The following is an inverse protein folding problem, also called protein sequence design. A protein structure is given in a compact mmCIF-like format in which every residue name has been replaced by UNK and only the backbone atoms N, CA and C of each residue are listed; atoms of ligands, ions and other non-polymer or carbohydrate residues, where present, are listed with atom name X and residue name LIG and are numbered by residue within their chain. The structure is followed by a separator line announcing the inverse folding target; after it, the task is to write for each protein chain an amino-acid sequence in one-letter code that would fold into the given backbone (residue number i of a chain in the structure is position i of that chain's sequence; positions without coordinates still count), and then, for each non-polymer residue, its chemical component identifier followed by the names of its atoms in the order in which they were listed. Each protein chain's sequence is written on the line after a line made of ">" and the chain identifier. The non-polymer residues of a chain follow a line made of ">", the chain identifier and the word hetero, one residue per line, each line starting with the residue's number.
data_IF_237188561878
#
_entry.id   IF_237188561878
#
_cell.length_a   1.000
_cell.length_b   1.000
_cell.length_c   1.000
_cell.angle_alpha   90.00
_cell.angle_beta   90.00
_cell.angle_gamma   90.00
#
_symmetry.space_group_name_H-M   'P 1'
#
loop_
_entity.id
_entity.type
_entity.pdbx_description
1 polymer ?
#
# COMPACT_ATOMS: atom_id res chain seq x y z
N UNK A 1 -27.53 12.16 -10.55
CA UNK A 1 -25.95 11.59 -10.41
C UNK A 1 -26.00 11.29 -9.05
N UNK A 2 -26.10 9.84 -8.83
CA UNK A 2 -26.14 9.38 -7.34
C UNK A 2 -25.06 9.75 -6.75
N UNK A 3 -25.36 10.26 -5.53
CA UNK A 3 -24.48 10.51 -4.48
C UNK A 3 -23.73 9.23 -4.13
N UNK A 4 -22.94 8.88 -4.76
CA UNK A 4 -21.69 7.84 -3.74
C UNK A 4 -21.80 8.12 -2.49
N UNK A 5 -22.41 7.30 -1.89
CA UNK A 5 -22.30 7.34 -0.53
C UNK A 5 -20.95 7.21 0.32
N UNK A 6 -20.49 7.97 0.82
CA UNK A 6 -19.21 7.93 1.16
C UNK A 6 -19.15 6.29 2.37
N UNK A 7 -18.71 5.42 2.00
CA UNK A 7 -18.36 3.95 1.98
C UNK A 7 -17.59 4.20 3.62
N UNK A 8 -18.87 3.76 4.55
CA UNK A 8 -18.64 3.97 6.51
C UNK A 8 -17.79 3.07 6.29
N UNK A 9 -16.87 3.14 7.20
CA UNK A 9 -15.54 2.64 8.01
C UNK A 9 -15.93 1.32 9.04
N UNK A 10 -15.46 0.55 9.45
CA UNK A 10 -16.12 -0.59 10.14
C UNK A 10 -15.61 0.17 11.29
N UNK A 11 -16.26 -0.58 12.54
CA UNK A 11 -15.78 -0.36 14.23
C UNK A 11 -14.54 -0.39 14.49
N UNK A 12 -13.48 -1.79 13.13
CA UNK A 12 -12.68 -2.16 13.43
C UNK A 12 -11.38 -0.67 13.10
N UNK A 13 -12.43 -0.35 11.50
CA UNK A 13 -11.07 0.61 10.84
C UNK A 13 -11.00 1.95 11.39
N UNK A 14 -12.65 2.24 11.87
CA UNK A 14 -12.46 3.01 12.96
C UNK A 14 -11.56 3.59 14.26
N UNK A 15 -11.66 2.31 14.96
CA UNK A 15 -10.29 2.35 16.15
C UNK A 15 -8.78 2.32 15.43
N UNK A 16 -8.50 1.72 14.01
CA UNK A 16 -7.22 1.53 13.73
C UNK A 16 -6.53 3.11 13.62
N UNK A 17 -7.75 3.96 12.84
CA UNK A 17 -7.40 5.20 12.34
C UNK A 17 -6.78 6.20 13.97
N UNK A 18 -7.26 5.64 14.87
CA UNK A 18 -7.25 6.25 16.57
C UNK A 18 -5.61 6.31 16.47
N UNK A 19 -5.12 5.25 15.92
CA UNK A 19 -3.91 4.79 16.80
C UNK A 19 -3.20 5.33 15.53
N UNK A 20 -2.75 6.19 14.69
CA UNK A 20 -2.05 6.98 13.90
C UNK A 20 -1.51 8.01 14.95
N UNK A 21 -0.46 8.55 14.31
CA UNK A 21 0.19 9.64 15.12
C UNK A 21 -0.04 10.56 13.27
N UNK A 22 -0.55 11.49 13.74
CA UNK A 22 -0.46 12.28 12.35
C UNK A 22 -0.52 13.83 12.56
N UNK A 23 0.72 14.48 12.27
CA UNK A 23 0.89 15.79 12.20
C UNK A 23 1.19 16.45 10.66
N UNK A 24 0.62 17.67 11.10
CA UNK A 24 -0.02 18.22 9.74
C UNK A 24 -0.34 17.81 8.62
N UNK A 25 -1.10 16.31 8.58
CA UNK A 25 -1.29 15.58 7.44
C UNK A 25 -0.80 14.61 6.89
N UNK A 26 0.98 14.31 7.89
CA UNK A 26 1.39 13.49 7.74
C UNK A 26 1.31 12.15 8.98
N UNK A 27 1.33 11.13 8.92
CA UNK A 27 1.28 9.98 9.34
C UNK A 27 2.93 9.92 9.85
N UNK A 28 2.89 9.77 11.12
CA UNK A 28 4.07 9.90 11.36
C UNK A 28 4.66 8.32 11.82
N UNK A 29 4.01 7.89 12.35
CA UNK A 29 3.58 6.22 13.00
C UNK A 29 2.40 6.09 13.33
N UNK A 30 2.23 4.75 14.20
CA UNK A 30 1.13 4.41 15.19
C UNK A 30 1.40 4.19 16.66
N UNK A 31 0.96 4.79 17.21
CA UNK A 31 0.97 5.05 18.83
C UNK A 31 1.38 2.96 19.91
N UNK A 32 1.28 2.24 19.19
CA UNK A 32 2.05 0.84 19.35
C UNK A 32 1.57 0.26 18.34
N UNK A 33 2.34 -0.60 16.95
CA UNK A 33 2.36 -1.38 16.29
C UNK A 33 1.14 -2.83 16.63
N UNK A 34 1.05 -3.24 17.82
CA UNK A 34 0.56 -4.06 18.04
C UNK A 34 -0.51 -4.45 18.34
N UNK A 35 -1.27 -3.37 18.61
CA UNK A 35 -2.79 -2.54 17.93
C UNK A 35 -3.45 -2.75 17.15
N UNK A 36 -2.36 -2.47 15.99
CA UNK A 36 -3.04 -2.32 14.63
C UNK A 36 -3.30 -3.39 14.34
N UNK A 37 -4.57 -4.21 14.04
CA UNK A 37 -4.86 -5.27 13.46
C UNK A 37 -5.88 -4.94 12.33
N UNK A 38 -5.80 -6.70 11.15
CA UNK A 38 -7.06 -6.11 10.76
C UNK A 38 -7.00 -5.31 9.30
N UNK A 39 -7.51 -3.95 9.07
CA UNK A 39 -7.99 -3.46 8.03
C UNK A 39 -7.93 -2.05 8.80
N UNK A 40 -7.02 -1.29 7.74
CA UNK A 40 -6.33 0.28 7.47
C UNK A 40 -6.78 1.41 6.34
N UNK A 41 -7.85 1.94 6.58
CA UNK A 41 -8.03 2.65 5.58
C UNK A 41 -7.77 4.01 6.48
N UNK A 42 -6.53 4.82 5.29
CA UNK A 42 -6.13 5.58 5.30
C UNK A 42 -7.24 7.01 5.30
N UNK A 43 -7.35 8.02 6.06
CA UNK A 43 -8.44 9.14 5.58
C UNK A 43 -7.56 9.80 4.62
N UNK A 44 -8.89 10.26 3.74
CA UNK A 44 -8.75 11.17 2.39
C UNK A 44 -7.67 12.78 2.60
N UNK A 45 -7.57 13.29 3.74
CA UNK A 45 -7.23 14.17 4.63
C UNK A 45 -5.65 13.98 4.73
N UNK A 46 -5.14 12.97 5.00
CA UNK A 46 -3.37 12.41 4.61
C UNK A 46 -2.64 12.76 3.34
N UNK A 47 -1.90 13.82 3.46
CA UNK A 47 -0.82 13.88 2.36
C UNK A 47 0.64 13.34 2.08
N UNK A 48 0.79 12.89 3.17
CA UNK A 48 2.48 12.06 2.98
C UNK A 48 2.16 11.25 4.45
N UNK A 49 3.06 10.49 3.97
CA UNK A 49 3.24 8.89 5.15
C UNK A 49 4.88 8.90 5.25
N UNK A 50 5.78 9.07 6.39
CA UNK A 50 6.32 9.31 6.71
C UNK A 50 7.57 7.67 6.61
N UNK A 51 8.69 7.72 6.77
CA UNK A 51 9.26 6.22 6.31
C UNK A 51 9.23 5.81 7.60
N UNK A 52 9.32 4.15 7.72
CA UNK A 52 9.24 3.46 8.77
C UNK A 52 7.73 3.73 9.56
N UNK A 53 6.96 4.39 9.05
CA UNK A 53 5.66 4.67 9.70
C UNK A 53 4.51 3.67 10.21
N UNK A 54 4.19 2.10 9.67
CA UNK A 54 4.18 1.20 9.79
C UNK A 54 5.15 -0.41 10.12
N UNK A 55 6.38 0.05 10.20
CA UNK A 55 6.84 -0.71 10.44
C UNK A 55 6.81 -2.21 11.47
N UNK A 56 6.89 -3.17 11.26
CA UNK A 56 6.55 -3.95 11.83
C UNK A 56 4.97 -4.63 12.54
N UNK A 57 4.38 -3.57 12.01
CA UNK A 57 2.81 -3.95 12.18
C UNK A 57 1.88 -5.22 12.10
N UNK A 58 2.79 -5.67 12.86
CA UNK A 58 2.53 -7.63 11.73
C UNK A 58 0.88 -7.91 12.39
N UNK A 59 0.45 -7.44 12.77
CA UNK A 59 -1.23 -7.45 12.67
C UNK A 59 -1.93 -6.80 11.73
N UNK A 60 -1.68 -6.09 11.01
CA UNK A 60 -2.31 -5.74 9.73
C UNK A 60 -2.14 -6.08 8.72
N UNK A 61 -3.23 -6.34 7.84
CA UNK A 61 -3.70 -7.58 7.04
C UNK A 61 -3.73 -6.80 5.94
N UNK A 62 -4.28 -5.30 5.72
CA UNK A 62 -5.07 -4.77 4.80
C UNK A 62 -5.01 -3.43 4.94
N UNK A 63 -4.43 -2.64 3.82
CA UNK A 63 -3.98 -1.34 3.76
C UNK A 63 -4.73 -0.60 2.76
N UNK A 64 -5.66 0.47 2.94
CA UNK A 64 -6.08 1.47 1.60
C UNK A 64 -5.44 2.92 1.86
N UNK A 65 -4.26 3.00 0.82
CA UNK A 65 -3.68 4.57 1.04
C UNK A 65 -4.38 5.18 -0.32
N UNK A 66 -4.89 6.58 -0.07
CA UNK A 66 -5.89 7.43 -0.76
C UNK A 66 -4.69 8.26 -1.80
N UNK A 67 -5.97 8.70 -2.31
CA UNK A 67 -5.10 9.72 -3.52
C UNK A 67 -4.33 10.51 -3.53
N UNK A 68 -5.04 11.19 -1.93
CA UNK A 68 -4.21 12.50 -1.55
C UNK A 68 -2.71 12.19 -0.98
N UNK A 69 -2.47 10.99 -1.05
CA UNK A 69 -0.80 10.66 -0.98
C UNK A 69 -0.33 10.79 -2.12
N UNK A 70 1.06 11.27 -2.11
CA UNK A 70 1.83 11.38 -3.08
C UNK A 70 3.24 10.11 -3.55
N UNK A 71 3.45 10.22 -2.42
CA UNK A 71 4.60 8.61 -2.18
C UNK A 71 4.45 7.99 -1.26
N UNK A 72 5.27 6.27 -0.94
CA UNK A 72 5.55 5.47 -0.25
C UNK A 72 7.22 5.98 -0.03
N UNK A 73 7.04 5.88 1.51
CA UNK A 73 8.27 5.89 2.31
C UNK A 73 9.51 4.96 2.13
N UNK A 74 10.32 4.41 2.40
CA UNK A 74 11.18 4.24 2.26
C UNK A 74 10.86 3.08 4.07
N UNK A 75 10.91 1.30 3.46
CA UNK A 75 10.11 0.67 4.46
C UNK A 75 9.06 0.88 5.34
N UNK A 76 8.15 1.65 4.58
CA UNK A 76 7.20 1.79 5.06
C UNK A 76 6.21 0.64 5.90
N UNK A 77 6.22 -0.82 5.58
CA UNK A 77 5.59 -1.60 5.81
C UNK A 77 6.60 -2.53 6.05
N UNK A 78 7.89 -2.24 6.60
CA UNK A 78 8.88 -3.46 6.52
C UNK A 78 8.46 -4.38 7.83
N UNK A 79 8.57 -5.38 7.85
CA UNK A 79 8.41 -6.88 8.60
C UNK A 79 7.02 -6.63 9.02
N UNK A 80 5.79 -5.85 8.17
CA UNK A 80 4.52 -6.06 7.97
C UNK A 80 3.46 -8.12 7.57
N UNK A 81 4.23 -8.85 8.47
CA UNK A 81 4.05 -9.99 8.28
C UNK A 81 2.55 -10.58 7.80
N UNK A 82 1.40 -9.93 8.49
CA UNK A 82 0.05 -10.49 8.06
C UNK A 82 -0.31 -9.55 7.16
N UNK A 83 0.17 -8.85 6.37
CA UNK A 83 -0.75 -7.71 5.32
C UNK A 83 -0.46 -9.00 4.11
N UNK A 84 -1.72 -8.84 3.31
CA UNK A 84 -1.71 -9.63 2.75
C UNK A 84 -2.69 -8.75 1.16
N UNK A 85 -3.17 -7.46 1.71
CA UNK A 85 -3.78 -6.59 0.09
C UNK A 85 -3.08 -5.42 0.89
N UNK A 86 -2.83 -4.70 -0.55
CA UNK A 86 -2.39 -3.13 -0.36
C UNK A 86 -3.26 -2.61 -1.57
N UNK A 87 -4.02 -1.73 -1.58
CA UNK A 87 -4.45 -0.54 -2.64
C UNK A 87 -3.41 0.99 -2.42
N UNK A 88 -3.21 0.84 -3.32
CA UNK A 88 -2.23 1.80 -3.81
C UNK A 88 -2.88 3.13 -4.25
N UNK A 89 -2.99 4.10 -3.87
CA UNK A 89 -3.58 5.21 -4.24
C UNK A 89 -3.39 6.15 -5.62
N UNK A 90 -4.15 6.69 -6.40
CA UNK A 90 -3.28 7.43 -7.75
C UNK A 90 -2.55 8.42 -8.06
N UNK A 91 -2.39 8.71 -6.64
CA UNK A 91 -1.65 10.20 -6.41
C UNK A 91 -0.25 9.61 -6.13
N UNK A 92 0.15 8.24 -5.84
CA UNK A 92 1.49 8.00 -5.55
C UNK A 92 1.86 7.96 -6.90
N UNK A 93 3.35 8.74 -6.68
CA UNK A 93 4.38 8.50 -8.17
C UNK A 93 5.83 7.92 -7.57
N UNK A 94 5.51 7.45 -6.41
CA UNK A 94 7.30 6.47 -5.95
C UNK A 94 6.73 5.25 -5.11
N UNK A 95 7.49 4.28 -5.09
CA UNK A 95 7.31 3.33 -4.34
C UNK A 95 8.97 3.13 -3.84
N UNK A 96 9.38 3.29 -2.25
CA UNK A 96 10.50 3.25 -1.42
C UNK A 96 11.54 2.49 -1.75
N UNK A 97 12.81 2.08 -0.97
CA UNK A 97 13.03 0.95 -0.93
C UNK A 97 12.81 0.20 0.35
N UNK A 98 12.54 -1.35 -0.78
CA UNK A 98 12.27 -1.69 0.86
C UNK A 98 10.65 -1.68 1.51
N UNK A 99 10.11 -0.98 0.71
CA UNK A 99 8.99 -0.60 1.20
C UNK A 99 7.78 -1.73 1.58
N UNK A 100 7.77 -2.73 1.18
CA UNK A 100 7.17 -4.15 1.62
C UNK A 100 8.24 -5.03 2.19
N UNK A 101 9.19 -4.58 2.31
CA UNK A 101 10.37 -6.07 2.87
C UNK A 101 9.41 -6.69 3.74
N UNK A 102 9.98 -8.10 3.54
CA UNK A 102 9.49 -9.07 4.25
C UNK A 102 8.47 -9.34 4.92
N UNK A 103 7.23 -8.92 4.13
CA UNK A 103 5.78 -8.74 4.17
C UNK A 103 5.23 -9.83 3.89
N UNK A 104 5.83 -11.28 4.26
CA UNK A 104 5.72 -13.10 4.19
C UNK A 104 4.46 -13.45 3.26
N UNK A 105 3.35 -12.79 3.57
CA UNK A 105 1.60 -13.05 3.47
C UNK A 105 1.06 -11.56 2.46
N UNK A 106 2.52 -10.75 1.78
CA UNK A 106 1.58 -10.05 0.88
C UNK A 106 1.10 -10.36 -0.22
N UNK A 107 -0.36 -11.07 -0.75
CA UNK A 107 -0.38 -11.78 -1.86
C UNK A 107 -1.30 -11.24 -2.96
N UNK A 108 -1.35 -10.11 -2.54
CA UNK A 108 -2.75 -9.21 -3.64
C UNK A 108 -1.79 -7.91 -3.56
N UNK A 109 -1.19 -7.13 -4.67
CA UNK A 109 -0.76 -5.94 -4.49
C UNK A 109 -1.42 -5.17 -6.16
N UNK A 110 -2.01 -3.69 -5.93
CA UNK A 110 -2.61 -3.10 -7.11
C UNK A 110 -1.83 -1.90 -6.86
N UNK A 111 -0.86 -1.55 -8.22
CA UNK A 111 -0.38 -0.44 -8.60
C UNK A 111 -0.95 0.16 -9.70
N UNK A 112 -1.09 1.68 -9.24
CA UNK A 112 -1.62 2.56 -10.17
C UNK A 112 -0.80 3.29 -11.74
N UNK A 113 -1.10 3.74 -12.23
CA UNK A 113 -0.63 4.19 -13.68
C UNK A 113 0.65 5.30 -12.99
N UNK A 114 0.42 5.97 -12.13
CA UNK A 114 0.95 7.06 -11.82
C UNK A 114 2.73 7.07 -10.99
N UNK A 115 2.93 5.66 -11.15
CA UNK A 115 4.42 5.47 -10.72
C UNK A 115 5.04 5.67 -11.76
N UNK A 116 6.09 6.51 -11.16
CA UNK A 116 7.63 6.62 -11.94
C UNK A 116 8.70 5.98 -11.46
N UNK A 117 8.73 5.55 -10.13
CA UNK A 117 10.02 4.85 -9.50
C UNK A 117 9.13 4.00 -8.70
N UNK A 118 10.09 2.73 -8.62
CA UNK A 118 9.57 1.74 -7.23
C UNK A 118 11.39 1.59 -6.90
N UNK A 119 11.95 1.30 -5.82
CA UNK A 119 12.86 1.51 -4.88
C UNK A 119 13.31 0.16 -4.95
N UNK A 120 14.67 -0.34 -4.65
CA UNK A 120 15.29 -1.72 -4.76
C UNK A 120 15.08 -2.26 -3.99
N UNK A 121 14.53 -3.89 -3.48
CA UNK A 121 14.21 -4.59 -2.91
C UNK A 121 12.47 -4.35 -2.31
N UNK A 122 11.86 -3.17 -3.09
CA UNK A 122 10.61 -3.21 -2.51
C UNK A 122 9.63 -3.74 -2.45
N UNK A 123 9.80 -5.23 -2.86
CA UNK A 123 8.75 -6.16 -2.60
C UNK A 123 10.13 -7.45 -2.78
N UNK A 124 11.14 -7.67 -1.58
CA UNK A 124 11.26 -8.97 -1.32
C UNK A 124 10.76 -9.41 -0.17
N UNK A 125 11.51 -10.96 -0.29
CA UNK A 125 10.61 -11.69 0.68
C UNK A 125 8.74 -11.45 0.96
N UNK A 126 8.36 -11.13 -0.27
CA UNK A 126 6.74 -11.45 0.07
C UNK A 126 6.35 -12.93 -0.78
N UNK A 127 4.78 -13.32 -0.78
CA UNK A 127 4.26 -14.15 -1.19
C UNK A 127 4.76 -14.76 -2.23
N UNK A 128 5.35 -15.88 -2.51
CA UNK A 128 5.79 -16.22 -3.99
C UNK A 128 5.47 -16.48 -4.90
N UNK A 129 3.68 -16.39 -4.86
CA UNK A 129 2.45 -16.34 -5.45
C UNK A 129 1.48 -14.71 -5.68
N UNK A 130 2.55 -14.28 -4.76
CA UNK A 130 1.83 -12.94 -4.74
C UNK A 130 1.52 -12.29 -6.49
N UNK A 131 0.07 -11.98 -6.14
CA UNK A 131 -0.45 -11.31 -7.67
C UNK A 131 -0.17 -9.71 -7.46
N UNK A 132 0.45 -9.49 -8.84
CA UNK A 132 0.35 -7.73 -8.98
C UNK A 132 -0.58 -7.30 -10.49
N UNK A 133 -1.78 -6.57 -9.80
CA UNK A 133 -2.42 -5.81 -11.05
C UNK A 133 -1.52 -4.38 -10.95
N UNK A 134 -1.20 -4.16 -12.02
CA UNK A 134 -0.43 -3.31 -12.67
C UNK A 134 -0.93 -2.57 -13.89
N UNK A 135 -1.36 -1.02 -14.01
CA UNK A 135 -2.19 -0.17 -15.05
C UNK A 135 -1.43 -0.19 -16.14
N UNK A 136 -0.20 -0.69 -16.26
CA UNK A 136 0.73 -0.04 -17.44
C UNK A 136 1.82 -1.68 -17.41
N UNK A 137 2.40 -1.81 -18.69
CA UNK A 137 3.30 -2.06 -18.81
C UNK A 137 5.14 -1.20 -18.38
N UNK A 138 4.98 -0.22 -18.49
CA UNK A 138 6.05 0.93 -17.90
C UNK A 138 6.10 0.40 -16.31
N UNK A 139 4.80 0.17 -15.52
CA UNK A 139 4.72 0.37 -14.27
C UNK A 139 5.45 -1.24 -14.23
N UNK A 140 4.70 -2.10 -14.89
CA UNK A 140 5.21 -4.05 -14.66
C UNK A 140 6.98 -3.57 -14.73
N UNK A 141 7.42 -3.09 -15.99
CA UNK A 141 8.98 -2.30 -15.94
C UNK A 141 9.43 -2.19 -14.93
N UNK A 142 8.93 -1.33 -14.13
CA UNK A 142 9.74 -0.83 -12.80
C UNK A 142 9.68 -1.89 -11.61
N UNK A 143 8.58 -2.71 -11.67
CA UNK A 143 8.06 -3.69 -10.57
C UNK A 143 9.76 -4.87 -10.91
N UNK A 144 9.85 -5.01 -11.82
CA UNK A 144 10.80 -6.22 -12.27
C UNK A 144 12.31 -5.72 -12.23
N UNK A 145 12.50 -4.24 -12.00
CA UNK A 145 13.94 -3.73 -11.92
C UNK A 145 13.57 -3.99 -10.48
N UNK A 146 12.73 -3.49 -9.79
CA UNK A 146 12.73 -3.16 -8.06
C UNK A 146 12.81 -5.03 -7.44
N UNK A 147 12.82 -6.00 -8.37
CA UNK A 147 12.79 -7.26 -7.12
C UNK A 147 13.01 -8.19 -8.53
N UNK A 148 14.12 -8.83 -8.59
CA UNK A 148 14.41 -9.80 -9.75
C UNK A 148 13.53 -11.04 -9.29
N UNK A 149 13.04 -11.47 -8.18
CA UNK A 149 11.90 -12.54 -8.01
C UNK A 149 10.85 -12.35 -8.16
N UNK A 150 10.06 -11.38 -8.60
CA UNK A 150 9.05 -11.16 -9.25
C UNK A 150 8.79 -11.88 -10.72
N UNK A 151 8.35 -13.36 -10.76
CA UNK A 151 8.03 -13.69 -11.63
C UNK A 151 6.90 -12.79 -13.11
N UNK A 152 6.76 -13.33 -13.83
CA UNK A 152 6.35 -12.64 -15.11
C UNK A 152 4.50 -13.09 -15.58
N UNK A 153 4.18 -14.14 -14.60
CA UNK A 153 2.93 -14.51 -14.87
C UNK A 153 2.26 -14.57 -13.62
N UNK A 154 3.23 -13.72 -12.42
CA UNK A 154 1.85 -12.95 -11.35
C UNK A 154 1.85 -11.57 -11.45
N UNK A 155 2.29 -10.59 -12.72
CA UNK A 155 1.98 -9.76 -13.18
C UNK A 155 0.80 -9.56 -14.39
N UNK A 156 -0.36 -9.27 -13.63
CA UNK A 156 -1.52 -8.81 -14.48
C UNK A 156 -1.52 -7.05 -14.98
N UNK A 157 -1.45 -7.32 -16.56
CA UNK A 157 -1.64 -5.85 -16.51
C UNK A 157 -2.89 -5.20 -16.88
N UNK A 158 -3.91 -4.38 -16.11
CA UNK A 158 -5.11 -4.09 -16.42
C UNK A 158 -4.89 -2.83 -17.02
N UNK A 159 -5.66 -2.96 -18.25
CA UNK A 159 -5.45 -1.87 -19.35
C UNK A 159 -7.01 -0.96 -19.22
N UNK A 160 -7.47 -1.89 -18.14
CA UNK A 160 -8.96 -0.63 -17.85
C UNK A 160 -8.63 0.69 -16.99
N UNK A 161 -8.70 2.03 -18.05
CA UNK A 161 -8.90 3.32 -17.47
C UNK A 161 -9.53 3.75 -17.08
N UNK A 162 -9.52 3.19 -15.47
CA UNK A 162 -10.58 4.09 -14.46
C UNK A 162 -11.66 3.27 -13.68
N UNK A 163 -11.26 1.80 -13.44
CA UNK A 163 -12.06 1.70 -12.81
C UNK A 163 -11.48 1.95 -11.23
N UNK A 164 -12.41 2.90 -10.15
CA UNK A 164 -12.11 2.95 -8.97
C UNK A 164 -11.79 1.84 -8.44
N UNK A 165 -10.80 1.28 -7.75
CA UNK A 165 -10.60 0.22 -6.56
C UNK A 165 -11.06 0.76 -5.17
N UNK A 166 -12.22 0.33 -5.54
CA UNK A 166 -13.29 0.68 -4.18
C UNK A 166 -13.34 -0.65 -3.60
N UNK A 167 -13.39 -0.83 -2.34
CA UNK A 167 -13.35 -2.01 -1.72
C UNK A 167 -14.40 -2.72 -2.02
#
# INVERSE_FOLDING_TARGET
>A
MEQISALRLTAEEESNVQLLEITDGIVIGVTNSAYLTGSLILPDTITEIAHHAFESCSGLTRIVIPDSVTKIGDWLFRDCTDLKEVIIGSGISKIGIGAFFDCTHLSTITIPQGITEIGNNAFCNIRSDAQFTVASNAVKKLLKHSDSSIQDEHIIVNRLSGEVFTP
#
